data_IF_789437252058
#
_entry.id   IF_789437252058
#
_cell.length_a   1.000
_cell.length_b   1.000
_cell.length_c   1.000
_cell.angle_alpha   90.00
_cell.angle_beta   90.00
_cell.angle_gamma   90.00
#
_symmetry.space_group_name_H-M   'P 1'
#
loop_
_entity.id
_entity.type
_entity.pdbx_description
1 polymer ?
#
# COMPACT_ATOMS: atom_id res chain seq x y z
N UNK A 1 1.68 41.85 41.27
CA UNK A 1 2.59 40.79 40.53
C UNK A 1 1.83 40.03 40.07
N UNK A 2 1.36 39.93 38.58
CA UNK A 2 0.68 38.83 37.98
C UNK A 2 1.21 37.56 37.30
N UNK A 3 0.26 36.43 38.21
CA UNK A 3 -0.04 35.66 37.65
C UNK A 3 -1.09 34.46 37.16
N UNK A 4 -1.14 34.56 35.70
CA UNK A 4 -1.97 33.86 35.09
C UNK A 4 -1.09 33.56 33.50
N UNK A 5 -0.42 32.48 34.20
CA UNK A 5 0.44 31.37 33.05
C UNK A 5 0.08 30.13 33.25
N UNK A 6 -0.37 29.56 33.89
CA UNK A 6 -0.39 27.87 33.73
C UNK A 6 -1.12 27.16 32.83
N UNK A 7 -2.79 28.42 32.84
CA UNK A 7 -3.57 27.06 31.91
C UNK A 7 -3.60 27.77 30.49
N UNK A 8 -2.93 28.85 30.24
CA UNK A 8 -2.57 29.44 28.48
C UNK A 8 -1.45 28.01 28.12
N UNK A 9 -0.65 28.03 28.85
CA UNK A 9 0.28 27.15 28.53
C UNK A 9 -0.18 25.17 28.17
N UNK A 10 -0.84 25.61 29.15
CA UNK A 10 -1.58 23.88 29.24
C UNK A 10 -2.21 23.85 27.87
N UNK A 11 -3.19 24.57 27.46
CA UNK A 11 -4.14 25.06 26.08
C UNK A 11 -3.35 25.02 24.78
N UNK A 12 -2.19 25.81 24.95
CA UNK A 12 -1.03 26.15 23.81
C UNK A 12 -0.61 24.96 23.82
N UNK A 13 0.05 23.90 24.58
CA UNK A 13 0.47 22.57 24.85
C UNK A 13 -0.84 21.33 24.16
N UNK A 14 -1.87 21.56 24.38
CA UNK A 14 -2.94 20.46 23.71
C UNK A 14 -2.71 21.04 22.27
N UNK A 15 -2.88 22.29 21.91
CA UNK A 15 -3.12 22.64 20.56
C UNK A 15 -2.05 22.01 19.76
N UNK A 16 -0.32 22.33 20.36
CA UNK A 16 0.39 21.57 19.20
C UNK A 16 0.47 20.01 19.05
N UNK A 17 0.23 19.41 20.53
CA UNK A 17 -0.14 17.92 20.51
C UNK A 17 -1.22 17.58 19.32
N UNK A 18 -2.01 17.84 19.51
CA UNK A 18 -3.28 18.12 18.62
C UNK A 18 -3.29 17.93 17.01
N UNK A 19 -2.31 19.39 17.01
CA UNK A 19 -1.82 19.61 15.59
C UNK A 19 -1.22 18.15 15.24
N UNK A 20 0.13 18.24 15.83
CA UNK A 20 1.10 17.08 15.30
C UNK A 20 0.05 15.40 15.38
N UNK A 21 -0.49 15.10 16.23
CA UNK A 21 -1.37 13.84 15.80
C UNK A 21 -2.02 13.84 14.81
N UNK A 22 -2.74 14.98 14.39
CA UNK A 22 -3.29 14.77 13.11
C UNK A 22 -2.93 15.57 11.75
N UNK A 23 -1.93 15.56 12.22
CA UNK A 23 -0.54 15.60 10.77
C UNK A 23 -0.06 14.06 10.67
N UNK A 24 0.41 13.26 11.80
CA UNK A 24 0.84 12.05 11.76
C UNK A 24 -0.58 11.28 11.05
N UNK A 25 -1.46 11.41 11.98
CA UNK A 25 -2.90 10.17 11.19
C UNK A 25 -3.30 10.79 9.63
N UNK A 26 -2.94 11.88 9.14
CA UNK A 26 -3.12 12.39 7.68
C UNK A 26 -1.87 11.96 6.98
N UNK A 27 -0.90 12.03 7.40
CA UNK A 27 0.11 11.05 6.71
C UNK A 27 -0.18 9.63 6.77
N UNK A 28 -0.32 8.91 7.32
CA UNK A 28 -0.72 7.54 7.59
C UNK A 28 -1.96 7.21 6.80
N UNK A 29 -2.67 7.95 6.58
CA UNK A 29 -3.73 7.56 5.85
C UNK A 29 -3.34 7.40 4.75
N UNK A 30 -2.87 8.84 3.60
CA UNK A 30 -2.69 8.93 2.75
C UNK A 30 -1.45 8.49 2.36
N UNK A 31 -0.42 7.67 3.25
CA UNK A 31 0.25 7.02 2.65
C UNK A 31 0.00 5.34 2.67
N UNK A 32 -1.12 4.94 3.24
CA UNK A 32 -1.70 3.65 3.03
C UNK A 32 -2.72 3.46 2.05
N UNK A 33 -3.03 4.84 1.72
CA UNK A 33 -4.21 4.97 0.03
C UNK A 33 -3.37 4.82 -1.13
N UNK A 34 -1.95 5.63 -1.18
CA UNK A 34 -1.38 5.81 -2.24
C UNK A 34 -0.41 4.15 -2.54
N UNK A 35 -0.19 3.26 -1.26
CA UNK A 35 0.43 2.06 -1.06
C UNK A 35 -1.04 1.57 -2.09
N UNK A 36 -2.05 1.57 -1.57
CA UNK A 36 -2.86 0.57 -2.07
C UNK A 36 -3.53 0.72 -3.56
N UNK A 37 -3.64 2.01 -3.88
CA UNK A 37 -3.44 2.44 -5.23
C UNK A 37 -2.76 1.75 -6.19
N UNK A 38 -1.17 2.08 -5.70
CA UNK A 38 -0.16 1.38 -6.37
C UNK A 38 0.15 -0.40 -6.44
N UNK A 39 -0.19 -0.86 -5.40
CA UNK A 39 -0.20 -2.13 -5.22
C UNK A 39 -1.58 -2.63 -6.31
N UNK A 40 -2.73 -2.28 -6.87
CA UNK A 40 -3.96 -2.32 -7.03
C UNK A 40 -3.15 -2.62 -9.03
N UNK A 41 -2.79 -1.23 -9.05
CA UNK A 41 -2.42 -0.67 -10.42
C UNK A 41 -0.87 -2.23 -10.87
N UNK A 42 -0.51 -2.56 -9.77
CA UNK A 42 0.68 -3.22 -10.07
C UNK A 42 0.28 -5.22 -10.00
N UNK A 43 -0.98 -5.14 -9.44
CA UNK A 43 -1.11 -6.54 -9.52
C UNK A 43 -2.62 -6.61 -10.72
N UNK A 44 -2.97 -5.63 -11.34
CA UNK A 44 -3.69 -5.60 -13.05
C UNK A 44 -2.79 -5.45 -13.67
N UNK A 45 -1.61 -4.98 -13.51
CA UNK A 45 -0.18 -4.83 -14.85
C UNK A 45 -0.03 -6.41 -15.14
N UNK A 46 0.14 -7.05 -13.44
CA UNK A 46 0.86 -8.59 -13.77
C UNK A 46 -0.39 -9.34 -14.11
N UNK A 47 -1.45 -9.06 -14.02
CA UNK A 47 -2.46 -9.81 -14.89
C UNK A 47 -2.88 -9.91 -16.40
N UNK A 48 -2.53 -8.32 -16.64
CA UNK A 48 -2.37 -7.69 -18.14
C UNK A 48 -1.58 -8.53 -18.82
N UNK A 49 -0.09 -8.79 -18.18
CA UNK A 49 1.14 -9.39 -18.97
C UNK A 49 1.18 -10.89 -18.82
N UNK A 50 0.26 -11.68 -17.89
CA UNK A 50 0.00 -12.76 -17.83
C UNK A 50 -0.78 -13.31 -19.01
N UNK A 51 -1.77 -12.44 -18.83
CA UNK A 51 -3.19 -13.09 -20.24
C UNK A 51 -2.07 -12.55 -21.54
N UNK A 52 -1.76 -11.67 -22.00
CA UNK A 52 -1.08 -11.40 -23.24
C UNK A 52 0.05 -12.38 -23.22
N UNK A 53 0.57 -12.76 -22.95
CA UNK A 53 1.49 -14.09 -22.74
C UNK A 53 0.76 -15.17 -22.99
N UNK A 54 -0.35 -15.43 -22.23
CA UNK A 54 -0.52 -17.11 -22.28
C UNK A 54 -1.26 -16.95 -23.82
N UNK A 55 -2.15 -16.12 -24.19
CA UNK A 55 -2.69 -15.63 -25.46
C UNK A 55 -1.96 -15.39 -26.40
N UNK A 56 -0.60 -15.21 -26.71
CA UNK A 56 0.61 -14.96 -27.31
C UNK A 56 -0.08 -14.08 -28.85
N UNK A 57 -1.18 -13.61 -28.64
CA UNK A 57 -2.09 -13.02 -29.88
C UNK A 57 -3.62 -13.78 -30.39
N UNK A 58 -4.23 -15.61 -29.43
CA UNK A 58 -5.03 -15.94 -29.57
C UNK A 58 -6.13 -15.83 -28.59
N UNK A 59 -7.67 -16.39 -28.73
CA UNK A 59 -8.12 -16.19 -28.22
C UNK A 59 -8.45 -16.97 -26.27
N UNK A 60 -7.55 -17.92 -26.27
CA UNK A 60 -7.65 -18.85 -25.12
C UNK A 60 -6.19 -19.47 -24.74
N UNK A 61 -6.20 -19.49 -23.70
CA UNK A 61 -4.67 -20.18 -23.02
C UNK A 61 -4.54 -20.84 -22.83
N UNK A 62 -3.80 -21.73 -23.41
CA UNK A 62 -3.32 -23.69 -23.17
C UNK A 62 -2.51 -24.03 -21.88
N UNK A 63 -2.13 -23.21 -21.46
CA UNK A 63 -1.08 -23.38 -20.44
C UNK A 63 -1.47 -22.66 -18.93
N UNK A 64 -2.29 -21.82 -18.99
CA UNK A 64 -2.45 -20.82 -17.44
C UNK A 64 -2.37 -21.24 -16.23
N UNK A 65 -2.87 -22.50 -15.81
CA UNK A 65 -2.55 -23.11 -14.52
C UNK A 65 -1.28 -23.81 -14.24
N UNK A 66 -0.23 -24.46 -15.13
CA UNK A 66 0.90 -24.52 -15.27
C UNK A 66 1.53 -23.45 -14.95
N UNK A 67 1.30 -21.99 -15.57
CA UNK A 67 2.32 -20.77 -15.65
C UNK A 67 2.08 -19.96 -14.49
N UNK A 68 1.00 -20.01 -14.21
CA UNK A 68 0.06 -19.33 -12.45
C UNK A 68 0.85 -20.05 -11.37
N UNK A 69 1.10 -21.48 -11.50
CA UNK A 69 1.89 -21.61 -10.25
C UNK A 69 3.14 -22.00 -10.84
N UNK A 70 3.78 -21.79 -11.37
CA UNK A 70 5.52 -21.69 -11.90
C UNK A 70 5.82 -20.04 -11.44
N UNK A 71 5.00 -19.58 -11.56
CA UNK A 71 4.85 -17.68 -10.77
C UNK A 71 5.22 -17.69 -9.96
N UNK A 72 3.77 -18.05 -9.14
CA UNK A 72 4.09 -18.60 -7.95
C UNK A 72 5.06 -18.77 -6.87
N UNK A 73 6.04 -19.80 -7.60
CA UNK A 73 7.11 -20.60 -6.89
C UNK A 73 7.90 -19.42 -7.10
N UNK A 74 8.35 -18.86 -8.23
CA UNK A 74 9.36 -18.11 -8.42
C UNK A 74 9.19 -16.58 -7.73
N UNK A 75 8.06 -16.41 -7.80
CA UNK A 75 7.69 -14.70 -6.96
C UNK A 75 8.02 -15.15 -5.50
N UNK A 76 7.71 -16.31 -4.85
CA UNK A 76 7.14 -16.44 -3.56
C UNK A 76 9.19 -16.62 -3.18
N UNK A 77 9.66 -17.30 -4.11
CA UNK A 77 10.93 -17.57 -3.68
C UNK A 77 11.63 -16.22 -3.83
N UNK A 78 11.32 -15.52 -4.76
CA UNK A 78 12.37 -14.06 -4.68
C UNK A 78 12.29 -12.86 -3.77
N UNK A 79 10.98 -13.15 -3.43
CA UNK A 79 10.52 -11.97 -2.64
C UNK A 79 10.48 -12.60 -0.77
N UNK A 80 10.79 -13.77 -0.49
CA UNK A 80 10.85 -14.35 0.94
C UNK A 80 9.83 -13.49 1.55
N UNK A 81 8.43 -13.47 1.65
CA UNK A 81 7.83 -13.65 2.77
C UNK A 81 7.06 -12.07 2.66
N UNK A 82 6.31 -12.01 1.51
CA UNK A 82 5.67 -10.63 1.70
C UNK A 82 4.51 -10.88 0.59
N UNK A 83 4.11 -11.72 -0.47
CA UNK A 83 3.21 -11.75 -1.44
C UNK A 83 1.91 -12.97 -0.56
N UNK A 84 0.92 -11.95 -0.54
CA UNK A 84 -0.18 -12.66 -0.37
C UNK A 84 -0.77 -12.91 -1.25
N UNK A 85 -1.43 -14.06 -1.52
CA UNK A 85 -2.42 -14.01 -3.01
C UNK A 85 -3.75 -13.48 -2.59
#
# INVERSE_FOLDING_TARGET
MTTPTSLQDADDYQQIHNGIVRLLDTARTETVRSINALMTATYWEIGRRIVEFEQGGESRAAYGAQLIERLSVDLNQRYKRGFPW
#
